data_IF_630967418271
#
_entry.id   IF_630967418271
#
_cell.length_a   1.000
_cell.length_b   1.000
_cell.length_c   1.000
_cell.angle_alpha   90.00
_cell.angle_beta   90.00
_cell.angle_gamma   90.00
#
_symmetry.space_group_name_H-M   'P 1'
#
loop_
_entity.id
_entity.type
_entity.pdbx_description
1 polymer ?
#
# COMPACT_ATOMS: atom_id res chain seq x y z
N UNK A 1 -1.20 7.30 -4.76
CA UNK A 1 -1.28 5.66 -3.95
C UNK A 1 -1.93 6.35 -2.89
N UNK A 2 -3.13 5.19 -2.30
CA UNK A 2 -4.31 5.14 -1.83
C UNK A 2 -4.41 4.02 -1.21
N UNK A 3 -5.10 3.86 0.39
CA UNK A 3 -4.76 2.79 1.58
C UNK A 3 -6.18 2.75 1.68
N UNK A 4 -6.24 0.75 1.78
CA UNK A 4 -7.91 1.10 2.62
C UNK A 4 -7.43 -0.04 4.04
N UNK A 5 -8.22 -0.10 4.27
CA UNK A 5 -8.61 -0.95 5.31
C UNK A 5 -9.46 -2.24 5.50
N UNK A 6 -9.85 -2.28 4.05
CA UNK A 6 -10.35 -3.59 3.90
C UNK A 6 -9.69 -4.87 3.65
N UNK A 7 -10.05 -6.24 3.48
CA UNK A 7 -9.59 -7.15 3.24
C UNK A 7 -9.48 -7.75 1.41
N UNK A 8 -8.90 -8.20 1.34
CA UNK A 8 -8.82 -8.60 -0.56
C UNK A 8 -8.82 -7.16 -1.19
N UNK A 9 -8.11 -5.90 -1.44
CA UNK A 9 -8.04 -5.49 -2.74
C UNK A 9 -7.86 -5.64 -3.78
N UNK A 10 -8.52 -5.56 -4.76
CA UNK A 10 -8.46 -6.41 -6.26
C UNK A 10 -7.31 -5.14 -6.87
N UNK A 11 -7.44 -5.20 -7.98
CA UNK A 11 -6.54 -4.63 -9.36
C UNK A 11 -7.21 -3.53 -10.02
N UNK A 12 -8.68 -4.09 -9.87
CA UNK A 12 -9.58 -2.75 -10.25
C UNK A 12 -9.97 -1.69 -9.22
N UNK A 13 -10.46 -2.21 -8.55
CA UNK A 13 -10.00 -1.27 -7.11
C UNK A 13 -9.17 -0.31 -6.86
N UNK A 14 -7.80 -0.94 -6.46
CA UNK A 14 -6.77 0.05 -7.54
C UNK A 14 -6.35 0.81 -8.15
N UNK A 15 -6.90 0.65 -9.87
CA UNK A 15 -7.42 1.31 -11.07
C UNK A 15 -8.30 2.56 -11.00
N UNK A 16 -9.24 2.12 -10.31
CA UNK A 16 -10.59 3.04 -9.92
C UNK A 16 -9.64 4.20 -8.75
N UNK A 17 -9.50 3.80 -7.66
CA UNK A 17 -9.03 4.80 -6.47
C UNK A 17 -7.64 5.30 -7.15
N UNK A 18 -7.00 4.85 -7.43
CA UNK A 18 -5.71 5.28 -7.90
C UNK A 18 -5.97 6.81 -9.16
N UNK A 19 -6.89 6.66 -9.67
CA UNK A 19 -7.35 7.37 -10.87
C UNK A 19 -7.62 8.88 -10.41
N UNK A 20 -7.62 9.10 -8.91
CA UNK A 20 -7.98 10.09 -7.93
C UNK A 20 -7.06 10.34 -7.20
N UNK A 21 -6.23 9.32 -6.85
CA UNK A 21 -5.25 9.48 -5.67
C UNK A 21 -4.36 11.02 -5.45
N UNK A 22 -3.89 11.83 -4.95
CA UNK A 22 -3.43 12.57 -4.92
C UNK A 22 -2.02 12.68 -3.69
N UNK A 23 -1.95 11.78 -3.11
CA UNK A 23 -1.23 11.25 -2.19
C UNK A 23 -0.22 10.29 -2.16
N UNK A 24 1.16 10.72 -1.69
CA UNK A 24 2.66 9.97 -2.30
C UNK A 24 2.91 9.59 -1.13
N UNK A 25 2.22 9.62 0.30
CA UNK A 25 3.20 9.14 1.57
C UNK A 25 1.90 9.26 2.27
N UNK A 26 2.51 7.83 3.01
CA UNK A 26 1.57 7.60 4.45
C UNK A 26 2.71 7.71 5.61
N UNK A 27 2.16 8.33 6.86
CA UNK A 27 2.74 8.00 8.19
C UNK A 27 2.97 6.94 8.25
N UNK A 28 3.71 6.14 8.98
CA UNK A 28 3.53 4.76 9.33
C UNK A 28 2.95 4.41 10.91
N UNK A 29 2.67 5.93 11.26
CA UNK A 29 1.75 6.06 12.59
C UNK A 29 0.50 5.80 11.96
N UNK A 30 -0.37 5.97 11.09
CA UNK A 30 -1.64 6.08 10.47
C UNK A 30 -2.01 4.63 9.82
N UNK A 31 -1.25 4.25 9.25
CA UNK A 31 -0.74 2.42 8.89
C UNK A 31 -1.14 1.45 10.15
N UNK A 32 -2.40 0.87 10.28
CA UNK A 32 -2.71 -0.06 10.40
C UNK A 32 -1.61 -1.73 10.09
N UNK A 33 -1.37 -2.69 10.96
CA UNK A 33 -1.12 -4.13 10.21
C UNK A 33 -2.36 -4.63 10.01
N UNK A 34 -2.40 -5.11 8.20
CA UNK A 34 -3.70 -5.79 7.67
C UNK A 34 -3.98 -4.46 6.63
N UNK A 35 -3.33 -3.20 6.57
CA UNK A 35 -3.66 -2.19 5.93
C UNK A 35 -3.22 -2.46 4.55
N UNK A 36 -3.98 -2.25 3.40
CA UNK A 36 -3.74 -2.66 1.97
C UNK A 36 -3.25 -1.16 1.77
N UNK A 37 -2.48 -0.70 0.19
CA UNK A 37 -1.84 0.35 -0.25
C UNK A 37 -1.56 0.24 -1.60
N UNK A 38 -1.98 0.54 -2.50
CA UNK A 38 -2.42 0.61 -3.95
C UNK A 38 -1.35 1.82 -4.17
N UNK A 39 -0.60 1.79 -5.18
CA UNK A 39 0.61 2.92 -5.54
C UNK A 39 0.52 2.47 -7.04
N UNK A 40 0.49 3.67 -8.01
CA UNK A 40 0.81 3.90 -9.22
C UNK A 40 2.38 3.98 -9.53
N UNK A 41 2.88 3.50 -10.55
CA UNK A 41 4.43 3.76 -10.94
C UNK A 41 3.96 4.29 -12.28
N UNK A 42 5.26 5.48 -12.58
CA UNK A 42 5.12 6.10 -13.70
C UNK A 42 5.36 5.20 -15.12
N UNK A 43 5.99 3.75 -14.83
CA UNK A 43 5.71 3.05 -15.53
C UNK A 43 4.66 2.68 -16.40
N UNK A 44 4.02 2.79 -15.55
CA UNK A 44 2.49 2.48 -15.50
C UNK A 44 2.26 0.72 -14.96
N UNK A 45 2.90 0.64 -13.99
CA UNK A 45 2.64 -0.25 -12.73
C UNK A 45 1.55 -0.24 -12.03
N UNK A 46 1.11 -1.13 -11.54
CA UNK A 46 0.44 -0.72 -10.07
C UNK A 46 1.09 -1.97 -9.44
N UNK A 47 0.87 -1.69 -8.04
CA UNK A 47 1.85 -2.39 -6.75
C UNK A 47 0.68 -2.07 -6.10
N UNK A 48 -0.04 -3.32 -5.30
CA UNK A 48 -0.84 -3.80 -4.22
C UNK A 48 0.37 -4.10 -2.72
N UNK A 49 0.41 -3.22 -1.69
CA UNK A 49 1.12 -3.43 -0.30
C UNK A 49 0.35 -3.70 0.40
N UNK A 50 0.62 -5.22 1.65
CA UNK A 50 0.00 -5.42 2.53
C UNK A 50 0.84 -5.55 3.78
N UNK A 51 0.29 -4.40 4.28
CA UNK A 51 1.51 -4.32 5.81
C UNK A 51 1.06 -5.25 6.90
N UNK A 52 1.91 -6.35 6.73
CA UNK A 52 1.65 -8.11 7.85
C UNK A 52 2.37 -7.08 8.92
N UNK A 53 3.58 -6.89 9.50
CA UNK A 53 4.05 -6.44 10.72
C UNK A 53 4.46 -5.18 10.79
N UNK A 54 3.83 -4.49 11.65
CA UNK A 54 4.50 -3.10 12.25
C UNK A 54 4.75 -3.07 13.31
N UNK A 55 5.63 -3.41 14.19
CA UNK A 55 6.76 -2.75 15.53
C UNK A 55 7.00 -1.39 15.45
N UNK A 56 6.44 -0.68 16.51
CA UNK A 56 7.42 0.40 16.09
C UNK A 56 7.77 0.86 17.70
N UNK A 57 7.65 0.33 18.71
CA UNK A 57 7.75 0.13 20.31
C UNK A 57 8.85 0.62 20.57
N UNK A 58 9.83 0.11 19.91
CA UNK A 58 11.33 0.34 20.26
C UNK A 58 12.30 0.81 19.13
N UNK A 59 12.82 2.50 18.59
CA UNK A 59 13.18 2.55 17.61
C UNK A 59 14.15 1.57 17.22
N UNK A 60 15.12 1.19 17.93
CA UNK A 60 16.10 -0.24 17.40
C UNK A 60 16.52 -1.44 17.41
N UNK A 61 14.74 -1.42 17.80
CA UNK A 61 14.59 -2.98 16.95
C UNK A 61 13.05 -2.36 16.31
N UNK A 62 12.89 -1.63 15.50
CA UNK A 62 11.82 -1.14 14.96
C UNK A 62 11.61 -1.86 13.37
N UNK A 63 10.60 -2.55 13.28
CA UNK A 63 10.32 -3.14 12.05
C UNK A 63 8.75 -2.92 10.97
N UNK A 64 8.99 -3.82 9.78
CA UNK A 64 8.00 -3.39 8.61
C UNK A 64 8.20 -4.36 8.19
N UNK A 65 7.30 -5.34 7.79
CA UNK A 65 7.03 -6.50 7.05
C UNK A 65 5.72 -6.02 6.29
N UNK A 66 5.97 -6.21 4.68
CA UNK A 66 5.18 -6.01 3.41
C UNK A 66 5.14 -6.83 2.94
N UNK A 67 3.76 -7.28 2.42
CA UNK A 67 4.04 -7.95 1.43
C UNK A 67 3.71 -7.59 0.26
N UNK A 68 3.72 -7.71 -0.71
CA UNK A 68 4.21 -7.04 -2.26
C UNK A 68 3.19 -7.71 -3.21
N UNK A 69 2.18 -7.25 -4.25
CA UNK A 69 1.89 -7.94 -5.35
C UNK A 69 1.97 -7.32 -6.49
N UNK A 70 3.00 -6.66 -7.69
CA UNK A 70 2.86 -6.24 -8.82
C UNK A 70 2.26 -6.47 -10.26
N UNK A 71 1.23 -5.66 -10.91
CA UNK A 71 0.54 -5.88 -12.13
C UNK A 71 1.75 -5.18 -12.68
N UNK A 72 2.20 -5.54 -13.74
CA UNK A 72 2.98 -4.26 -15.10
C UNK A 72 2.08 -4.10 -15.89
N UNK A 73 1.98 -3.12 -16.35
CA UNK A 73 1.83 -1.98 -16.98
C UNK A 73 -0.13 -2.34 -17.31
N UNK A 74 -0.46 -2.24 -16.00
CA UNK A 74 -1.44 -2.13 -15.39
C UNK A 74 -2.38 -0.66 -15.28
N UNK A 75 -2.00 0.32 -15.23
CA UNK A 75 -2.07 1.55 -14.18
C UNK A 75 -3.09 2.57 -15.74
#
# INVERSE_FOLDING_TARGET
MQMFTDEAVSLDECRLMLGAADRHRWTLASVAAGSQICAKHPSGDIALLVVQTKSTALPELASLMVDMTVWKKAA
#
